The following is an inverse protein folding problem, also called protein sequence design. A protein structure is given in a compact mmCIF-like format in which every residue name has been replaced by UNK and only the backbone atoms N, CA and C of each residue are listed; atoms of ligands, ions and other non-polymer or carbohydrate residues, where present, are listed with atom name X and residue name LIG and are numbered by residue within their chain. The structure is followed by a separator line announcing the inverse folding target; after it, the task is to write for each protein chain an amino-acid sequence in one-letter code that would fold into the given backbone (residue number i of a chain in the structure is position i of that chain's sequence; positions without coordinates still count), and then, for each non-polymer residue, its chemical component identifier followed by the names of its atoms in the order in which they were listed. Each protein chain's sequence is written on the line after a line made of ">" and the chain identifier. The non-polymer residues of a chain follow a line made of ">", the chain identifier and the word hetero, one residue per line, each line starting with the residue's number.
data_IF_687151240605
#
_entry.id   IF_687151240605
#
_cell.length_a   1.000
_cell.length_b   1.000
_cell.length_c   1.000
_cell.angle_alpha   90.00
_cell.angle_beta   90.00
_cell.angle_gamma   90.00
#
_symmetry.space_group_name_H-M   'P 1'
#
loop_
_entity.id
_entity.type
_entity.pdbx_description
1 polymer ?
#
# COMPACT_ATOMS: atom_id res chain seq x y z
N UNK A 1 -13.99 -7.82 1.68
CA UNK A 1 -15.05 -7.75 1.52
C UNK A 1 -14.99 -8.14 -0.02
N UNK A 2 -15.73 -8.37 -0.67
CA UNK A 2 -16.53 -8.68 -2.31
C UNK A 2 -17.35 -8.71 -2.44
N UNK A 3 -17.51 -7.90 -3.79
CA UNK A 3 -18.74 -7.44 -4.14
C UNK A 3 -18.66 -7.98 -5.75
N UNK A 4 -19.59 -7.09 -6.98
CA UNK A 4 -19.70 -7.93 -8.30
C UNK A 4 -20.18 -6.32 -8.70
N UNK A 5 -19.26 -6.22 -10.41
CA UNK A 5 -19.51 -5.45 -10.86
C UNK A 5 -21.02 -5.04 -11.39
N UNK A 6 -21.79 -4.01 -11.54
CA UNK A 6 -23.00 -4.35 -11.90
C UNK A 6 -22.75 -3.10 -13.78
N UNK A 7 -22.06 -2.55 -13.24
CA UNK A 7 -21.80 -1.30 -14.63
C UNK A 7 -20.27 -1.03 -14.68
N UNK A 8 -20.12 -0.70 -15.78
CA UNK A 8 -18.25 0.22 -16.28
C UNK A 8 -18.68 1.19 -17.27
N UNK A 9 -18.03 2.10 -16.93
CA UNK A 9 -18.10 2.96 -17.59
C UNK A 9 -16.66 4.01 -18.18
N UNK A 10 -16.23 3.56 -18.76
CA UNK A 10 -14.70 4.34 -18.69
C UNK A 10 -13.93 3.65 -17.45
N UNK A 11 -13.32 4.73 -17.04
CA UNK A 11 -12.81 4.70 -15.71
C UNK A 11 -13.37 4.44 -14.41
N UNK A 12 -15.30 4.61 -14.99
CA UNK A 12 -16.21 4.32 -13.50
C UNK A 12 -16.56 3.34 -13.52
N UNK A 13 -16.62 2.15 -12.33
CA UNK A 13 -17.34 1.18 -12.36
C UNK A 13 -18.30 1.21 -11.21
N UNK A 14 -19.18 0.76 -10.59
CA UNK A 14 -20.54 0.15 -10.25
C UNK A 14 -20.42 -0.86 -10.30
N UNK A 15 -20.20 -1.37 -8.79
CA UNK A 15 -20.67 -2.15 -7.73
C UNK A 15 -21.51 -2.70 -6.56
N UNK A 16 -22.09 -4.06 -6.65
CA UNK A 16 -23.01 -4.21 -5.61
C UNK A 16 -22.33 -5.06 -4.31
N UNK A 17 -22.61 -5.29 -3.47
CA UNK A 17 -22.47 -6.11 -2.36
C UNK A 17 -20.67 -5.48 -1.27
N UNK A 18 -20.88 -4.45 -1.37
CA UNK A 18 -19.90 -3.37 -0.45
C UNK A 18 -20.27 -2.42 0.25
N UNK A 19 -21.61 -3.33 1.13
CA UNK A 19 -22.47 -1.97 2.01
C UNK A 19 -21.60 -1.58 3.77
N UNK A 20 -20.21 -2.92 3.76
CA UNK A 20 -19.57 -2.69 4.66
C UNK A 20 -18.10 -1.99 4.75
N UNK A 21 -18.00 -1.63 3.21
CA UNK A 21 -16.79 -0.87 2.71
C UNK A 21 -17.07 0.85 3.06
N UNK A 22 -15.75 1.83 3.22
CA UNK A 22 -15.98 3.01 3.02
C UNK A 22 -15.62 3.77 1.76
N UNK A 23 -16.22 5.36 1.69
CA UNK A 23 -15.59 6.26 0.75
C UNK A 23 -14.35 6.80 0.84
N UNK A 24 -13.33 6.72 -0.38
CA UNK A 24 -11.48 6.25 -0.02
C UNK A 24 -11.17 4.96 0.38
N UNK A 25 -11.88 4.02 0.31
CA UNK A 25 -11.40 2.75 0.12
C UNK A 25 -10.43 2.12 -1.07
N UNK A 26 -9.39 1.67 -0.72
CA UNK A 26 -8.94 1.25 -1.71
C UNK A 26 -9.33 -0.32 -2.39
N UNK A 27 -9.38 -0.47 -3.61
CA UNK A 27 -10.43 -1.87 -4.45
C UNK A 27 -9.37 -2.94 -5.35
N UNK A 28 -9.74 -3.98 -5.57
CA UNK A 28 -8.85 -4.73 -6.57
C UNK A 28 -10.20 -4.75 -7.21
N UNK A 29 -10.30 -4.81 -8.63
CA UNK A 29 -11.29 -4.25 -9.38
C UNK A 29 -10.88 -6.13 -10.66
N UNK A 30 -11.91 -6.85 -10.64
CA UNK A 30 -11.82 -7.72 -11.78
C UNK A 30 -10.71 -8.78 -11.87
N UNK A 31 -10.60 -9.45 -12.76
CA UNK A 31 -9.61 -10.47 -12.45
C UNK A 31 -8.20 -10.50 -12.62
N UNK A 32 -7.56 -8.98 -13.53
CA UNK A 32 -6.50 -8.53 -13.80
C UNK A 32 -6.38 -7.71 -12.05
N UNK A 33 -6.84 -7.62 -11.13
CA UNK A 33 -6.98 -6.91 -9.72
C UNK A 33 -6.83 -5.11 -10.10
N UNK A 34 -7.14 -4.82 -10.51
CA UNK A 34 -6.97 -3.47 -10.96
C UNK A 34 -7.20 -2.35 -9.90
N UNK A 35 -5.78 -1.63 -9.82
CA UNK A 35 -6.69 -0.54 -8.55
C UNK A 35 -7.58 0.51 -8.64
N UNK A 36 -8.39 0.69 -7.61
CA UNK A 36 -9.44 1.59 -7.68
C UNK A 36 -9.77 2.59 -6.31
N UNK A 37 -10.33 2.99 -6.66
CA UNK A 37 -10.75 4.00 -5.29
C UNK A 37 -12.46 4.17 -5.12
N UNK A 38 -13.15 3.51 -3.93
CA UNK A 38 -14.46 4.22 -3.79
C UNK A 38 -14.71 5.63 -3.84
N UNK A 39 -14.73 6.36 -4.85
CA UNK A 39 -15.60 7.58 -4.94
C UNK A 39 -16.83 7.66 -3.87
N UNK A 40 -17.75 7.10 -3.87
CA UNK A 40 -19.00 7.57 -3.45
C UNK A 40 -19.82 5.85 -3.13
N UNK A 41 -20.49 5.79 -1.96
CA UNK A 41 -21.39 4.76 -1.60
C UNK A 41 -23.29 5.10 -1.69
N UNK A 42 -23.13 4.15 -2.07
CA UNK A 42 -25.39 4.17 -2.22
C UNK A 42 -25.90 3.32 -1.51
N UNK A 43 -26.36 3.19 -0.09
CA UNK A 43 -26.50 1.90 0.23
C UNK A 43 -25.34 0.68 0.44
N UNK A 44 -25.78 -0.17 -0.33
CA UNK A 44 -24.52 -1.30 -0.66
C UNK A 44 -24.05 -1.37 -2.32
N UNK A 45 -24.66 -0.44 -2.84
CA UNK A 45 -23.67 0.17 -3.81
C UNK A 45 -22.54 1.03 -3.97
N UNK A 46 -20.95 0.53 -4.50
CA UNK A 46 -19.90 1.37 -4.74
C UNK A 46 -20.18 2.17 -6.03
N UNK A 47 -19.67 3.27 -6.11
CA UNK A 47 -18.65 4.14 -7.14
C UNK A 47 -17.50 4.01 -7.60
N UNK A 48 -16.96 3.55 -7.84
CA UNK A 48 -15.25 3.05 -8.06
C UNK A 48 -14.06 3.74 -9.30
N UNK A 49 -13.58 4.47 -9.12
CA UNK A 49 -12.75 4.63 -10.12
C UNK A 49 -11.57 4.01 -10.31
N UNK A 50 -11.49 3.91 -11.57
CA UNK A 50 -10.32 2.50 -11.56
C UNK A 50 -9.18 3.49 -12.19
N UNK A 51 -8.26 3.12 -11.93
CA UNK A 51 -6.83 3.90 -12.31
C UNK A 51 -6.10 3.13 -13.48
N UNK A 52 -6.59 2.68 -13.80
CA UNK A 52 -5.78 1.52 -14.84
C UNK A 52 -6.88 1.33 -16.08
N UNK A 53 -6.64 1.06 -17.08
CA UNK A 53 -7.54 0.74 -18.24
C UNK A 53 -8.52 -0.34 -18.08
N UNK A 54 -9.78 0.09 -17.97
CA UNK A 54 -10.85 -0.76 -17.96
C UNK A 54 -11.31 -1.86 -19.14
N UNK A 55 -10.79 -1.92 -20.04
CA UNK A 55 -11.13 -2.71 -21.23
C UNK A 55 -10.74 -4.59 -20.92
N UNK A 56 -11.99 -4.79 -21.30
CA UNK A 56 -12.57 -6.33 -20.94
C UNK A 56 -12.79 -6.69 -19.38
N UNK A 57 -13.21 -5.65 -18.39
CA UNK A 57 -14.60 -5.49 -17.67
C UNK A 57 -15.44 -5.37 -17.72
N UNK A 58 -16.15 -6.17 -17.25
CA UNK A 58 -17.79 -6.66 -17.57
C UNK A 58 -18.66 -6.65 -16.54
N UNK A 59 -19.95 -6.74 -16.19
CA UNK A 59 -20.61 -7.18 -15.30
C UNK A 59 -20.28 -8.36 -14.88
N UNK A 60 -20.87 -8.66 -13.59
CA UNK A 60 -20.72 -10.14 -13.10
C UNK A 60 -18.74 -10.12 -12.80
N UNK A 61 -17.59 -9.06 -13.03
CA UNK A 61 -16.54 -9.32 -12.64
C UNK A 61 -16.57 -9.11 -11.01
N UNK A 62 -15.72 -9.78 -10.07
CA UNK A 62 -15.35 -9.50 -8.58
C UNK A 62 -15.05 -8.16 -8.55
N UNK A 63 -15.03 -7.64 -7.56
CA UNK A 63 -14.38 -6.08 -6.87
C UNK A 63 -13.80 -7.05 -5.46
N UNK A 64 -12.98 -6.93 -4.74
CA UNK A 64 -12.42 -6.98 -3.61
C UNK A 64 -12.07 -5.11 -2.98
N UNK A 65 -12.40 -5.26 -1.80
CA UNK A 65 -12.20 -3.86 -0.77
C UNK A 65 -11.08 -4.32 -0.02
N UNK A 66 -9.86 -3.63 0.23
CA UNK A 66 -9.35 -3.54 1.08
C UNK A 66 -9.62 -3.19 2.61
N UNK A 67 -10.57 -2.93 2.56
CA UNK A 67 -10.98 -2.17 3.85
C UNK A 67 -10.07 -1.01 4.32
N UNK A 68 -9.31 -0.19 3.54
CA UNK A 68 -8.45 1.06 4.17
C UNK A 68 -8.37 2.16 3.22
N UNK A 69 -7.99 3.32 3.27
CA UNK A 69 -7.85 4.22 2.03
C UNK A 69 -6.26 3.93 1.62
N UNK A 70 -6.26 4.75 1.00
CA UNK A 70 -4.86 4.38 -0.72
C UNK A 70 -3.90 5.09 1.15
N UNK A 71 -2.62 4.54 1.16
CA UNK A 71 -1.82 4.85 1.85
C UNK A 71 -0.11 4.41 1.00
N UNK A 72 0.79 4.93 1.45
CA UNK A 72 1.98 5.30 0.94
C UNK A 72 2.63 4.47 1.92
N UNK A 73 3.58 3.27 1.53
CA UNK A 73 4.31 2.49 2.43
C UNK A 73 5.65 3.39 2.94
N UNK A 74 6.06 3.84 3.83
CA UNK A 74 7.17 4.55 4.40
C UNK A 74 8.49 3.45 5.12
N UNK A 75 9.62 3.63 4.33
CA UNK A 75 10.56 2.98 4.75
C UNK A 75 11.88 3.28 4.34
N UNK A 76 12.99 2.48 4.59
CA UNK A 76 14.41 2.64 4.36
C UNK A 76 14.42 1.87 2.99
N UNK A 77 15.05 2.51 1.52
CA UNK A 77 14.95 2.11 0.30
C UNK A 77 13.73 3.04 -0.42
N UNK A 78 13.48 3.50 0.09
CA UNK A 78 12.16 5.09 -0.59
C UNK A 78 12.82 5.80 -1.45
N UNK A 79 14.14 6.55 -0.99
CA UNK A 79 14.49 8.01 -1.43
C UNK A 79 15.67 7.48 -2.52
N UNK A 80 15.94 6.27 -2.71
CA UNK A 80 16.40 5.62 -4.13
C UNK A 80 15.79 5.43 -5.19
N UNK A 81 14.59 5.55 -5.08
CA UNK A 81 13.66 4.68 -6.25
C UNK A 81 12.73 5.72 -6.86
N UNK A 82 12.40 5.45 -7.77
CA UNK A 82 11.26 6.32 -8.79
C UNK A 82 10.41 5.50 -8.64
N UNK A 83 8.88 6.38 -8.37
CA UNK A 83 8.03 5.72 -8.26
C UNK A 83 6.64 6.34 -9.12
N UNK A 84 5.61 5.68 -9.65
CA UNK A 84 4.06 6.13 -10.23
C UNK A 84 3.42 6.67 -9.48
N UNK A 85 2.19 7.47 -9.24
CA UNK A 85 1.33 7.78 -8.71
C UNK A 85 0.62 6.74 -7.58
N UNK A 86 1.17 5.85 -7.46
CA UNK A 86 -0.10 4.77 -6.69
C UNK A 86 1.41 4.23 -5.82
N UNK A 87 2.17 4.86 -5.71
CA UNK A 87 3.57 4.12 -5.02
C UNK A 87 4.12 2.54 -5.59
N UNK A 88 3.76 2.59 -7.30
CA UNK A 88 4.48 1.19 -7.30
C UNK A 88 5.82 1.70 -7.90
N UNK A 89 6.74 0.69 -7.53
CA UNK A 89 8.14 0.56 -8.27
C UNK A 89 8.87 0.66 -9.72
N UNK A 90 9.05 1.38 -10.41
CA UNK A 90 9.61 1.73 -11.69
C UNK A 90 10.22 1.09 -12.33
N UNK A 91 11.84 0.82 -11.56
CA UNK A 91 12.35 0.26 -12.46
C UNK A 91 12.23 -1.72 -12.07
N UNK A 92 11.49 -1.80 -10.97
CA UNK A 92 10.95 -3.04 -10.60
C UNK A 92 9.84 -3.21 -11.83
N UNK A 93 9.03 -2.58 -12.07
CA UNK A 93 7.73 -3.00 -12.88
C UNK A 93 8.41 -2.79 -14.36
N UNK A 94 9.41 -2.36 -14.59
CA UNK A 94 10.49 -2.34 -16.06
C UNK A 94 11.13 -3.87 -15.82
N UNK A 95 11.64 -4.28 -15.14
CA UNK A 95 12.23 -5.17 -14.80
C UNK A 95 10.99 -7.01 -15.49
N UNK A 96 10.38 -6.50 -14.87
CA UNK A 96 8.92 -7.84 -14.96
C UNK A 96 8.17 -7.12 -16.20
N UNK A 97 7.69 -6.36 -16.51
CA UNK A 97 7.23 -6.03 -17.97
C UNK A 97 7.56 -5.33 -19.15
N UNK A 98 9.07 -4.77 -19.32
CA UNK A 98 10.29 -4.18 -20.14
C UNK A 98 9.71 -3.00 -20.49
N UNK A 99 9.26 -2.47 -21.19
CA UNK A 99 9.47 -0.94 -21.87
C UNK A 99 7.93 -0.30 -21.78
N UNK A 100 6.80 -1.25 -21.11
CA UNK A 100 5.27 -0.66 -20.67
C UNK A 100 4.52 -1.57 -19.79
N UNK A 101 4.29 -0.54 -18.90
CA UNK A 101 3.52 -1.03 -17.88
C UNK A 101 2.22 -2.01 -18.16
N UNK A 102 2.29 -3.04 -17.47
CA UNK A 102 1.12 -3.94 -17.69
C UNK A 102 0.18 -3.24 -16.77
N UNK A 103 -1.08 -4.01 -16.96
CA UNK A 103 -2.01 -3.55 -16.26
C UNK A 103 -2.16 -4.73 -15.44
N UNK A 104 -2.83 -4.54 -14.17
CA UNK A 104 -3.10 -5.24 -12.90
C UNK A 104 -1.41 -5.68 -12.00
N UNK A 105 -0.28 -5.33 -12.72
CA UNK A 105 1.37 -5.28 -12.16
C UNK A 105 1.09 -4.99 -10.64
N UNK A 106 1.21 -5.93 -10.03
CA UNK A 106 1.63 -5.30 -8.54
C UNK A 106 2.92 -5.92 -7.94
N UNK A 107 3.53 -5.15 -7.34
CA UNK A 107 4.80 -5.26 -7.04
C UNK A 107 4.85 -4.13 -5.76
N UNK A 108 5.35 -4.19 -4.51
CA UNK A 108 5.45 -4.42 -3.71
C UNK A 108 6.48 -2.70 -3.34
N UNK A 109 5.85 -1.89 -3.01
CA UNK A 109 6.34 -0.33 -2.78
C UNK A 109 8.16 -0.60 -1.93
N UNK A 110 8.29 -1.69 -1.20
CA UNK A 110 9.82 -1.58 -1.12
C UNK A 110 9.71 -3.02 -0.64
N UNK A 111 11.64 -2.93 -1.32
CA UNK A 111 12.32 -4.23 -1.38
C UNK A 111 12.56 -4.65 -0.36
N UNK A 112 11.55 -5.53 0.53
CA UNK A 112 11.52 -6.42 1.84
C UNK A 112 12.79 -7.54 1.65
N UNK A 113 13.50 -7.53 0.76
CA UNK A 113 14.22 -8.64 0.64
C UNK A 113 15.71 -7.93 1.26
N UNK A 114 15.95 -6.76 0.56
CA UNK A 114 17.07 -5.64 1.11
C UNK A 114 17.30 -5.50 2.49
N UNK A 115 18.13 -5.92 3.26
CA UNK A 115 18.71 -6.00 4.90
C UNK A 115 18.96 -4.56 4.84
N UNK A 116 18.48 -4.02 5.97
CA UNK A 116 19.05 -2.95 6.24
C UNK A 116 19.94 -2.78 8.05
N UNK A 117 21.14 -2.06 8.09
CA UNK A 117 21.54 -2.44 9.81
C UNK A 117 20.73 -1.03 10.41
N UNK A 118 20.01 -1.47 11.25
CA UNK A 118 19.57 -1.15 12.52
C UNK A 118 20.15 -0.57 13.43
N UNK A 119 20.22 0.92 13.81
CA UNK A 119 20.69 1.29 15.28
C UNK A 119 19.73 1.76 16.26
N UNK A 120 18.91 0.87 16.91
CA UNK A 120 18.24 1.46 17.83
C UNK A 120 18.70 2.32 18.92
N UNK A 121 17.43 3.15 19.33
CA UNK A 121 17.70 4.44 20.33
C UNK A 121 16.80 4.19 21.23
N UNK A 122 15.70 3.31 21.28
CA UNK A 122 14.73 3.31 22.10
C UNK A 122 15.43 1.58 23.55
N UNK A 123 15.07 2.03 24.56
CA UNK A 123 15.83 0.88 25.35
C UNK A 123 14.96 -0.11 25.82
N UNK A 124 15.30 -1.32 26.53
CA UNK A 124 14.29 -2.36 26.90
C UNK A 124 13.67 -1.59 28.44
N UNK A 125 12.22 -1.81 29.10
CA UNK A 125 11.17 -0.61 29.47
C UNK A 125 10.95 0.40 29.12
N UNK A 126 11.24 1.38 27.93
CA UNK A 126 10.62 2.01 27.41
C UNK A 126 8.90 2.33 26.76
N UNK A 127 8.26 3.25 27.62
CA UNK A 127 6.55 2.98 27.10
C UNK A 127 7.17 4.22 26.09
N UNK A 128 6.48 3.48 24.79
CA UNK A 128 6.55 4.40 23.19
C UNK A 128 5.07 5.10 23.13
N UNK A 129 5.07 5.80 22.10
CA UNK A 129 3.48 6.36 21.66
C UNK A 129 3.56 6.65 20.37
N UNK A 130 3.08 6.48 19.43
CA UNK A 130 2.82 6.84 18.33
C UNK A 130 3.69 8.21 17.87
N UNK A 131 4.30 7.95 16.73
CA UNK A 131 5.70 8.89 16.50
C UNK A 131 6.96 9.19 17.19
N UNK A 132 6.93 8.28 18.42
CA UNK A 132 8.30 8.07 18.82
C UNK A 132 9.26 7.32 17.67
N UNK A 133 10.30 7.81 17.81
CA UNK A 133 11.79 7.48 17.16
C UNK A 133 12.39 6.12 18.17
N UNK A 134 12.13 4.65 17.42
CA UNK A 134 12.89 3.42 17.96
C UNK A 134 14.64 3.25 17.94
N UNK A 135 14.55 4.10 16.53
CA UNK A 135 15.93 3.39 15.79
C UNK A 135 16.06 4.38 14.43
N UNK A 136 17.33 3.92 14.18
CA UNK A 136 17.96 4.83 12.62
C UNK A 136 18.26 3.98 12.18
N UNK A 137 18.54 3.91 10.76
CA UNK A 137 19.05 3.31 9.08
C UNK A 137 19.47 4.52 8.67
N UNK A 138 21.03 3.95 8.33
CA UNK A 138 21.59 4.91 7.31
C UNK A 138 21.33 4.13 6.21
N UNK A 139 20.45 5.30 5.14
CA UNK A 139 19.53 5.33 4.03
C UNK A 139 20.54 5.37 2.75
N UNK A 140 21.54 6.15 2.54
CA UNK A 140 22.19 6.89 1.90
C UNK A 140 23.64 7.37 2.76
N UNK A 141 24.47 8.26 2.23
CA UNK A 141 25.40 8.79 2.85
C UNK A 141 25.80 10.21 3.53
N UNK A 142 24.14 10.44 2.48
CA UNK A 142 23.54 11.97 3.22
C UNK A 142 22.40 11.69 4.31
N UNK A 143 21.70 10.40 4.31
CA UNK A 143 20.39 10.69 4.81
C UNK A 143 20.19 9.11 5.93
N UNK A 144 19.78 9.80 6.97
CA UNK A 144 19.88 9.19 8.33
C UNK A 144 17.91 8.44 8.22
N UNK A 145 17.47 8.05 8.00
CA UNK A 145 16.62 7.34 7.92
C UNK A 145 16.10 6.99 9.49
N UNK A 146 15.07 8.12 10.28
CA UNK A 146 14.40 7.93 11.86
C UNK A 146 13.29 6.79 11.49
N UNK A 147 13.31 5.26 12.42
CA UNK A 147 11.80 4.68 12.26
C UNK A 147 11.12 5.27 13.52
N UNK A 148 9.84 4.81 12.78
CA UNK A 148 8.70 5.71 14.19
C UNK A 148 8.00 4.39 14.46
N UNK A 149 6.83 4.99 15.76
CA UNK A 149 6.24 3.94 16.21
C UNK A 149 4.68 4.61 15.17
N UNK A 150 4.00 3.81 14.74
CA UNK A 150 2.99 4.16 13.97
C UNK A 150 1.99 5.11 14.52
N UNK A 151 1.14 5.60 13.98
CA UNK A 151 0.25 6.02 14.57
C UNK A 151 -0.74 5.41 15.45
N UNK A 152 -1.48 5.72 16.59
CA UNK A 152 -2.27 4.87 17.25
C UNK A 152 -1.89 3.56 17.72
N UNK A 153 -0.64 3.69 17.67
CA UNK A 153 0.09 2.37 18.10
C UNK A 153 0.61 3.04 19.68
N UNK A 154 0.44 1.96 20.55
CA UNK A 154 1.06 1.85 21.88
C UNK A 154 2.09 0.48 21.76
N UNK A 155 3.59 0.74 22.17
CA UNK A 155 4.64 -0.51 22.53
C UNK A 155 5.38 -0.28 23.69
N UNK A 156 5.49 -1.43 24.23
CA UNK A 156 6.49 -1.64 25.54
C UNK A 156 7.47 -2.81 24.94
N UNK A 157 8.43 -2.17 24.87
CA UNK A 157 9.66 -2.85 24.65
C UNK A 157 10.07 -3.91 25.68
N UNK A 158 9.85 -5.23 25.59
CA UNK A 158 9.95 -6.25 26.39
C UNK A 158 11.24 -6.88 26.69
N UNK A 159 12.36 -6.71 25.50
CA UNK A 159 13.74 -7.41 25.16
C UNK A 159 14.88 -6.20 24.32
N UNK A 160 15.93 -7.26 25.02
CA UNK A 160 17.09 -6.17 24.15
C UNK A 160 17.24 -6.18 22.70
N UNK A 161 16.83 -5.31 22.02
CA UNK A 161 16.89 -5.59 20.55
C UNK A 161 18.15 -5.76 20.06
N UNK A 162 18.38 -6.90 20.22
CA UNK A 162 19.79 -7.69 19.23
C UNK A 162 20.06 -6.82 18.01
N UNK A 163 20.79 -6.54 17.20
CA UNK A 163 21.03 -5.28 15.98
C UNK A 163 19.96 -6.44 15.25
N UNK A 164 18.63 -5.56 14.83
CA UNK A 164 17.67 -6.06 13.89
C UNK A 164 18.20 -6.06 12.87
N UNK A 165 18.08 -6.87 11.31
CA UNK A 165 18.11 -6.81 10.29
C UNK A 165 16.50 -6.64 9.94
N UNK A 166 16.48 -5.13 9.21
CA UNK A 166 14.87 -5.12 8.91
C UNK A 166 14.77 -5.64 7.65
N UNK A 167 13.77 -6.49 7.47
CA UNK A 167 13.75 -6.68 5.98
C UNK A 167 12.34 -6.24 5.43
#
# INVERSE_FOLDING_TARGET
>A
MSGTIIKVSGPLVVAEGLGDANVSDVVRVGPDRLIGEILNMTGDSASIQVYEETSGLGPGAEVESSGMPMSVELGPGMLENIYDGIQRPLPEIRELTGATISRGTDVPALNRKKKWTFTPTAHEGDELTGGDVIGTVQETSAILHKIMVPPLSLIHISEPTRQAEIS
#
